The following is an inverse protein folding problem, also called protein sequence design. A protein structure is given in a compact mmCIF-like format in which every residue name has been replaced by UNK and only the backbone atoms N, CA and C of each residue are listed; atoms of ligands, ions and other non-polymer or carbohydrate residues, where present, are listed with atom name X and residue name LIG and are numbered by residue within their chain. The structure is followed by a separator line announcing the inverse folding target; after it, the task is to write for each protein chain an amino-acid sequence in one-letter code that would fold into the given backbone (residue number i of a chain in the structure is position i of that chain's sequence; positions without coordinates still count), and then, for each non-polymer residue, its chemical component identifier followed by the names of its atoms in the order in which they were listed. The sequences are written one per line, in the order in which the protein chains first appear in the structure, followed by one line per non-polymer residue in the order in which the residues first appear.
data_IF_232101215770
#
_entry.id   IF_232101215770
#
_cell.length_a   1.000
_cell.length_b   1.000
_cell.length_c   1.000
_cell.angle_alpha   90.00
_cell.angle_beta   90.00
_cell.angle_gamma   90.00
#
_symmetry.space_group_name_H-M   'P 1'
#
loop_
_entity.id
_entity.type
_entity.pdbx_description
1 polymer ?
#
# COMPACT_ATOMS: atom_id res chain seq x y z
N UNK A 1 -18.72 -17.02 10.70
CA UNK A 1 -17.58 -16.35 11.24
C UNK A 1 -16.98 -16.06 10.51
N UNK A 2 -17.02 -15.04 9.44
CA UNK A 2 -16.32 -14.78 7.95
C UNK A 2 -15.17 -13.68 8.63
N UNK A 3 -13.67 -14.36 8.77
CA UNK A 3 -12.58 -13.84 8.79
C UNK A 3 -12.65 -12.78 7.56
N UNK A 4 -12.77 -11.68 8.04
CA UNK A 4 -12.19 -10.52 6.83
C UNK A 4 -10.75 -10.39 7.20
N UNK A 5 -10.18 -10.77 5.56
CA UNK A 5 -8.83 -10.95 5.20
C UNK A 5 -8.76 -9.12 5.35
N UNK A 6 -7.91 -8.31 6.14
CA UNK A 6 -7.66 -7.16 6.63
C UNK A 6 -7.01 -6.92 4.97
N UNK A 7 -7.22 -6.12 4.39
CA UNK A 7 -6.93 -5.21 3.02
C UNK A 7 -5.51 -4.35 2.87
N UNK A 8 -4.35 -4.38 3.32
CA UNK A 8 -3.25 -4.04 3.45
C UNK A 8 -3.42 -2.53 2.73
N UNK A 9 -4.40 -2.16 1.89
CA UNK A 9 -4.54 -0.83 1.07
C UNK A 9 -5.54 -0.15 1.98
N UNK A 10 -6.31 -0.56 3.09
CA UNK A 10 -7.69 -0.09 4.57
C UNK A 10 -6.33 0.88 4.85
N UNK A 11 -4.62 0.56 5.18
CA UNK A 11 -3.82 1.37 6.23
C UNK A 11 -3.50 2.91 5.13
N UNK A 12 -4.20 2.55 4.21
CA UNK A 12 -3.87 4.34 3.02
C UNK A 12 -4.44 5.52 3.28
N UNK A 13 -4.10 6.21 2.86
CA UNK A 13 -5.42 7.56 3.10
C UNK A 13 -6.19 7.21 2.29
N UNK A 14 -8.08 7.65 2.20
CA UNK A 14 -8.82 7.50 1.43
C UNK A 14 -8.65 7.88 0.44
N UNK A 15 -8.70 9.02 -0.60
CA UNK A 15 -8.37 9.90 -1.14
C UNK A 15 -7.16 8.66 -1.99
N UNK A 16 -5.98 8.03 -1.53
CA UNK A 16 -5.10 7.41 -2.68
C UNK A 16 -5.71 5.97 -2.39
N UNK A 17 -6.40 5.26 -1.61
CA UNK A 17 -7.33 4.37 -1.96
C UNK A 17 -8.06 4.21 -3.29
N UNK A 18 -8.69 5.35 -3.29
CA UNK A 18 -9.83 5.32 -3.77
C UNK A 18 -9.64 5.61 -5.55
N UNK A 19 -7.83 6.26 -5.13
CA UNK A 19 -7.04 6.42 -6.31
C UNK A 19 -6.59 4.75 -6.88
N UNK A 20 -6.23 4.30 -5.92
CA UNK A 20 -5.33 2.57 -6.60
C UNK A 20 -6.96 1.60 -7.27
N UNK A 21 -7.80 2.06 -6.38
CA UNK A 21 -8.63 1.16 -7.03
C UNK A 21 -9.41 1.62 -8.26
N UNK A 22 -9.63 2.90 -8.81
CA UNK A 22 -9.71 3.43 -9.83
C UNK A 22 -8.93 2.71 -11.18
N UNK A 23 -7.39 2.65 -10.56
CA UNK A 23 -6.49 2.14 -11.27
C UNK A 23 -6.85 0.94 -11.45
N UNK A 24 -7.26 -0.25 -11.03
CA UNK A 24 -7.87 -1.56 -11.46
C UNK A 24 -7.01 -2.03 -10.30
N UNK A 25 -6.34 -1.24 -9.21
CA UNK A 25 -5.71 -2.44 -8.27
C UNK A 25 -6.27 -2.56 -7.10
N UNK A 26 -7.05 -3.89 -7.16
CA UNK A 26 -8.18 -4.18 -6.01
C UNK A 26 -7.63 -5.04 -4.94
N UNK A 27 -6.85 -5.45 -5.29
CA UNK A 27 -6.59 -6.89 -4.21
C UNK A 27 -4.93 -6.81 -4.05
N UNK A 28 -4.57 -6.33 -2.92
CA UNK A 28 -2.52 -6.09 -2.67
C UNK A 28 -2.30 -8.07 -3.12
N UNK A 29 -0.73 -7.95 -3.59
CA UNK A 29 -0.04 -9.00 -3.85
C UNK A 29 0.63 -9.33 -2.49
N UNK A 30 0.91 -10.51 -2.67
CA UNK A 30 1.72 -11.16 -1.49
C UNK A 30 2.87 -10.29 -1.16
N UNK A 31 3.59 -9.58 -1.86
CA UNK A 31 4.83 -8.47 -1.45
C UNK A 31 4.30 -6.96 -1.14
N UNK A 32 3.18 -6.35 -1.70
CA UNK A 32 2.34 -5.46 -0.79
C UNK A 32 1.82 -5.40 0.42
N UNK A 33 0.97 -6.71 0.56
CA UNK A 33 0.75 -7.27 2.26
C UNK A 33 1.81 -7.22 3.00
N UNK A 34 3.17 -7.78 2.78
CA UNK A 34 4.34 -7.86 3.56
C UNK A 34 5.11 -6.88 3.85
N UNK A 35 5.11 -6.00 2.34
CA UNK A 35 6.21 -4.49 2.85
C UNK A 35 5.67 -3.19 3.01
N UNK A 36 3.91 -3.12 2.47
CA UNK A 36 3.40 -2.03 3.01
C UNK A 36 3.41 -1.67 4.76
N UNK A 37 2.79 -2.35 5.43
CA UNK A 37 2.68 -2.34 6.92
C UNK A 37 4.11 -1.75 7.50
N UNK A 38 5.05 -2.62 7.28
CA UNK A 38 6.38 -2.42 7.40
C UNK A 38 7.54 -1.24 7.03
N UNK A 39 6.84 -0.40 6.12
CA UNK A 39 7.26 0.81 5.56
C UNK A 39 6.11 1.77 6.24
N UNK A 40 5.37 1.43 5.73
CA UNK A 40 4.09 2.75 6.89
C UNK A 40 4.98 2.94 8.55
N UNK A 41 5.25 1.61 8.88
CA UNK A 41 5.88 1.61 10.33
C UNK A 41 7.04 2.51 10.34
N UNK A 42 7.95 2.91 8.95
CA UNK A 42 9.15 3.73 9.16
C UNK A 42 10.09 2.59 9.48
N UNK A 43 10.11 1.51 9.47
CA UNK A 43 10.79 0.52 9.17
C UNK A 43 11.92 0.31 7.73
N UNK A 44 12.97 0.18 7.70
CA UNK A 44 14.30 0.06 6.45
C UNK A 44 13.32 -1.41 6.37
N UNK A 45 13.20 -1.56 4.98
CA UNK A 45 12.56 -2.75 4.38
C UNK A 45 13.59 -3.25 3.35
N UNK A 46 13.72 -4.75 3.39
CA UNK A 46 14.59 -5.42 2.26
C UNK A 46 13.03 -5.84 1.36
N UNK A 47 12.70 -5.40 0.86
CA UNK A 47 11.95 -6.71 -0.45
C UNK A 47 12.11 -7.26 -1.41
N UNK A 48 11.92 -8.77 -1.19
CA UNK A 48 12.42 -9.64 -2.27
C UNK A 48 11.70 -10.25 -3.00
N UNK A 49 11.11 -10.40 -4.23
CA UNK A 49 10.06 -11.27 -5.17
C UNK A 49 10.16 -11.13 -6.41
N UNK A 50 9.75 -12.08 -6.84
CA UNK A 50 9.28 -12.11 -8.64
C UNK A 50 9.47 -10.81 -9.41
N UNK A 51 9.86 -10.83 -10.72
CA UNK A 51 8.61 -9.44 -11.38
C UNK A 51 7.60 -9.66 -11.47
N UNK A 52 6.57 -8.68 -11.69
CA UNK A 52 5.66 -8.66 -11.86
C UNK A 52 4.53 -8.75 -10.44
N UNK A 53 5.44 -9.02 -9.60
CA UNK A 53 4.97 -9.45 -7.81
C UNK A 53 4.30 -7.38 -7.39
N UNK A 54 4.66 -6.89 -7.92
CA UNK A 54 4.16 -5.57 -7.33
C UNK A 54 4.73 -4.74 -6.63
N UNK A 55 6.23 -5.14 -6.29
CA UNK A 55 7.25 -4.39 -5.47
C UNK A 55 6.98 -2.63 -5.85
N UNK A 56 7.07 -2.39 -6.92
CA UNK A 56 7.08 -1.18 -7.05
C UNK A 56 6.04 -0.42 -6.42
N UNK A 57 4.77 -0.89 -6.42
CA UNK A 57 3.52 -0.31 -5.59
C UNK A 57 3.48 -0.41 -4.06
N UNK A 58 4.23 -1.95 -3.78
CA UNK A 58 4.83 -1.75 -2.56
C UNK A 58 5.60 -0.58 -1.77
N UNK A 59 6.40 -0.58 -2.81
CA UNK A 59 7.62 0.87 -1.91
C UNK A 59 6.74 2.30 -2.37
N UNK A 60 5.87 2.88 -3.27
CA UNK A 60 5.78 4.03 -3.37
C UNK A 60 4.33 4.18 -3.01
N UNK A 61 3.22 3.09 -2.53
CA UNK A 61 1.91 3.63 -2.40
C UNK A 61 2.00 4.02 -0.64
N UNK A 62 3.00 3.35 0.01
CA UNK A 62 3.60 4.15 1.66
C UNK A 62 3.88 5.36 1.28
N UNK A 63 4.78 5.61 0.62
CA UNK A 63 5.59 6.77 0.09
C UNK A 63 4.68 8.13 -0.38
N UNK A 64 3.74 7.58 -1.11
CA UNK A 64 2.49 8.54 -1.44
C UNK A 64 1.47 9.04 -0.58
N UNK A 65 0.99 8.13 0.28
CA UNK A 65 0.17 7.77 1.36
C UNK A 65 0.90 8.68 2.43
N UNK A 66 2.77 8.98 2.82
CA UNK A 66 3.15 10.25 3.76
C UNK A 66 2.87 11.28 3.35
N UNK A 67 3.33 11.47 1.80
CA UNK A 67 2.98 13.26 0.93
C UNK A 67 1.86 13.78 0.97
N UNK A 68 0.54 12.73 0.66
CA UNK A 68 -0.97 12.72 0.82
C UNK A 68 -1.50 13.55 2.11
N UNK A 69 -0.71 12.59 3.43
CA UNK A 69 -1.23 13.14 4.96
C UNK A 69 -0.32 14.42 5.38
N UNK A 70 1.11 14.72 4.28
CA UNK A 70 1.90 15.93 5.16
C UNK A 70 1.31 16.97 4.10
N UNK A 71 0.49 16.70 3.30
CA UNK A 71 -0.27 17.88 2.28
C UNK A 71 -1.86 18.24 2.36
N UNK A 72 -2.31 18.66 3.90
CA UNK A 72 -3.97 18.94 4.05
C UNK A 72 -4.53 19.52 3.06
N UNK A 73 -4.08 20.12 2.53
CA UNK A 73 -4.41 21.35 1.05
C UNK A 73 -5.15 21.00 0.04
N UNK A 74 -5.09 19.39 -0.49
CA UNK A 74 -5.64 19.35 -1.60
C UNK A 74 -7.28 18.50 -1.26
#
# INVERSE_FOLDING_TARGET
MSIQKENVFDMLDPALKGSVARNGIINPTEAQKLAIPEILAGRNTLLISPTGSGKTEAALLPLLNKIYKDNPHQ
#
